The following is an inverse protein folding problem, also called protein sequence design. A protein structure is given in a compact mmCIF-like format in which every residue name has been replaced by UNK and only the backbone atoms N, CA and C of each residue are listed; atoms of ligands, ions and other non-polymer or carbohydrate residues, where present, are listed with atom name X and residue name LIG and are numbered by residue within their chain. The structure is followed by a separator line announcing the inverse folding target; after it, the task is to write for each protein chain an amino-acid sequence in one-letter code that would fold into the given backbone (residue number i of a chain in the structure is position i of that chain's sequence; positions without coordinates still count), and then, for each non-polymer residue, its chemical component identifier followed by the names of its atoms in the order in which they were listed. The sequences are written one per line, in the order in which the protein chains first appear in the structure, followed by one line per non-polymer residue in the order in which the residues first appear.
data_IF_934675674124
#
_entry.id   IF_934675674124
#
_cell.length_a   1.000
_cell.length_b   1.000
_cell.length_c   1.000
_cell.angle_alpha   90.00
_cell.angle_beta   90.00
_cell.angle_gamma   90.00
#
_symmetry.space_group_name_H-M   'P 1'
#
loop_
_entity.id
_entity.type
_entity.pdbx_description
1 polymer ?
#
# COMPACT_ATOMS: atom_id res chain seq x y z
N UNK A 1 26.54 9.68 -4.25
CA UNK A 1 25.24 10.70 -3.43
C UNK A 1 23.99 11.07 -4.62
N UNK A 2 23.70 10.16 -4.89
CA UNK A 2 22.75 10.94 -6.37
C UNK A 2 21.41 10.02 -6.42
N UNK A 3 20.80 8.95 -5.62
CA UNK A 3 19.90 8.38 -5.76
C UNK A 3 18.81 8.87 -4.23
N UNK A 4 19.01 9.52 -4.17
CA UNK A 4 17.66 10.18 -3.01
C UNK A 4 16.78 11.13 -3.24
N UNK A 5 17.34 12.18 -4.44
CA UNK A 5 16.30 13.50 -5.14
C UNK A 5 15.58 12.50 -5.48
N UNK A 6 15.50 11.55 -6.46
CA UNK A 6 14.18 10.89 -7.45
C UNK A 6 12.92 10.54 -6.12
N UNK A 7 13.20 10.38 -4.71
CA UNK A 7 11.69 9.81 -4.12
C UNK A 7 11.81 10.89 -3.19
N UNK A 8 12.59 12.34 -3.21
CA UNK A 8 11.53 13.32 -2.24
C UNK A 8 10.14 13.80 -2.85
N UNK A 9 9.19 13.10 -2.34
CA UNK A 9 8.16 13.88 -2.71
C UNK A 9 7.47 15.07 -1.27
N UNK A 10 7.18 16.04 -2.08
CA UNK A 10 6.43 16.82 -1.74
C UNK A 10 5.67 16.79 -0.13
N UNK A 11 5.05 16.70 0.97
CA UNK A 11 3.94 16.60 1.49
C UNK A 11 2.86 16.33 0.98
N UNK A 12 2.36 17.63 0.20
CA UNK A 12 1.11 17.42 -0.54
C UNK A 12 0.76 16.27 -1.75
N UNK A 13 2.15 15.67 -2.68
CA UNK A 13 2.10 14.98 -3.17
C UNK A 13 1.87 13.59 -2.36
N UNK A 14 2.48 13.51 -1.27
CA UNK A 14 2.40 12.00 -0.65
C UNK A 14 1.04 12.03 -0.30
N UNK A 15 0.65 13.02 0.13
CA UNK A 15 -1.14 13.18 0.76
C UNK A 15 -2.16 12.53 -0.56
N UNK A 16 -1.42 13.78 -2.00
CA UNK A 16 -2.29 13.15 -2.83
C UNK A 16 -2.46 11.48 -3.36
N UNK A 17 -1.25 10.75 -2.78
CA UNK A 17 -0.94 9.34 -2.97
C UNK A 17 -1.62 8.50 -2.05
N UNK A 18 -1.71 8.93 -0.52
CA UNK A 18 -2.54 8.33 0.10
C UNK A 18 -4.22 8.25 -0.08
N UNK A 19 -4.22 9.47 -0.80
CA UNK A 19 -5.60 9.96 -1.36
C UNK A 19 -6.15 9.12 -1.88
N UNK A 20 -5.24 8.58 -3.72
CA UNK A 20 -5.44 7.81 -4.42
C UNK A 20 -5.62 6.20 -4.22
N UNK A 21 -4.69 5.71 -3.03
CA UNK A 21 -4.24 4.49 -3.02
C UNK A 21 -6.03 4.32 -1.83
N UNK A 22 -6.45 5.30 -0.95
CA UNK A 22 -7.54 5.02 -0.12
C UNK A 22 -9.14 5.10 -0.98
N UNK A 23 -8.99 5.59 -2.32
CA UNK A 23 -10.13 5.77 -2.99
C UNK A 23 -10.17 4.37 -3.55
N UNK A 24 -9.06 4.05 -4.04
CA UNK A 24 -8.80 2.64 -4.95
C UNK A 24 -9.19 1.54 -4.62
N UNK A 25 -8.49 1.56 -2.80
CA UNK A 25 -8.72 0.77 -1.70
C UNK A 25 -10.15 0.89 -1.47
N UNK A 26 -11.08 1.87 -1.53
CA UNK A 26 -12.13 1.44 -0.92
C UNK A 26 -13.05 0.63 -2.35
N UNK A 27 -12.70 0.82 -3.19
CA UNK A 27 -13.45 0.26 -4.64
C UNK A 27 -13.09 -1.34 -4.53
N UNK A 28 -11.97 -1.46 -4.82
CA UNK A 28 -11.71 -3.16 -4.41
C UNK A 28 -12.47 -3.46 -2.89
N UNK A 29 -12.48 -3.00 -1.66
CA UNK A 29 -13.21 -3.51 -0.47
C UNK A 29 -14.53 -3.52 -0.80
N UNK A 30 -14.78 -2.99 -2.17
CA UNK A 30 -16.73 -3.07 -2.44
C UNK A 30 -16.82 -3.77 -3.36
N UNK A 31 -15.90 -3.98 -4.33
CA UNK A 31 -16.16 -5.28 -5.15
C UNK A 31 -15.70 -6.50 -4.25
N UNK A 32 -14.95 -6.45 -3.36
CA UNK A 32 -14.69 -7.87 -3.10
C UNK A 32 -15.91 -8.22 -1.71
N UNK A 33 -16.31 -7.32 -1.14
CA UNK A 33 -17.66 -7.28 0.02
C UNK A 33 -18.77 -7.96 -0.89
N UNK A 34 -18.98 -7.82 -2.06
CA UNK A 34 -19.75 -8.15 -3.24
C UNK A 34 -19.65 -9.58 -3.06
N UNK A 35 -18.37 -10.22 -3.93
CA UNK A 35 -17.93 -11.23 -4.40
C UNK A 35 -18.09 -12.49 -2.88
N UNK A 36 -17.60 -11.68 -1.47
CA UNK A 36 -17.64 -12.83 -1.01
C UNK A 36 -19.06 -12.99 0.06
N UNK A 37 -20.09 -12.18 -0.61
CA UNK A 37 -21.59 -11.38 0.16
C UNK A 37 -21.11 -11.30 1.42
N UNK A 38 -19.86 -10.41 2.40
CA UNK A 38 -19.57 -9.84 3.59
C UNK A 38 -19.39 -8.30 3.35
N UNK A 39 -19.44 -7.52 4.76
CA UNK A 39 -19.64 -6.20 4.59
C UNK A 39 -17.86 -6.31 4.99
N UNK A 40 -16.75 -5.79 4.04
CA UNK A 40 -15.76 -5.63 4.63
C UNK A 40 -15.33 -3.64 5.32
N UNK A 41 -14.96 -3.93 6.35
CA UNK A 41 -14.65 -2.38 7.04
C UNK A 41 -13.08 -2.53 6.51
N UNK A 42 -12.58 -1.05 6.31
CA UNK A 42 -11.51 -0.70 5.87
C UNK A 42 -10.97 0.27 6.81
N UNK A 43 -9.78 0.70 7.10
CA UNK A 43 -8.97 1.90 7.71
C UNK A 43 -8.20 2.20 6.68
N UNK A 44 -7.87 3.62 6.27
CA UNK A 44 -7.05 4.57 5.82
C UNK A 44 -5.52 3.71 5.79
N UNK A 45 -5.12 3.17 4.22
CA UNK A 45 -3.98 2.54 4.54
C UNK A 45 -2.70 3.91 5.00
N UNK A 46 -1.41 3.17 5.32
CA UNK A 46 -0.44 3.53 5.26
C UNK A 46 0.45 3.77 4.04
N UNK A 47 0.93 5.04 3.65
CA UNK A 47 2.00 4.83 2.74
C UNK A 47 3.38 5.11 3.06
N UNK A 48 4.44 4.11 2.81
CA UNK A 48 6.09 4.42 2.94
C UNK A 48 5.97 4.11 1.80
N UNK A 49 7.46 4.96 1.53
CA UNK A 49 8.77 5.04 0.70
C UNK A 49 9.92 4.47 1.05
N UNK A 50 9.92 3.44 0.32
CA UNK A 50 11.45 2.04 1.23
C UNK A 50 12.04 1.67 -0.40
N UNK A 51 13.23 1.25 -0.53
CA UNK A 51 13.72 0.27 -1.25
C UNK A 51 12.90 -1.06 -1.33
N UNK A 52 12.41 -1.55 -2.34
CA UNK A 52 12.47 -3.48 -2.45
C UNK A 52 12.81 -4.10 -1.69
N UNK A 53 14.19 -4.13 -1.48
CA UNK A 53 15.17 -5.53 -0.57
C UNK A 53 14.50 -4.61 0.82
N UNK A 54 13.57 -3.50 1.49
CA UNK A 54 13.30 -3.89 2.88
C UNK A 54 11.73 -4.09 2.80
N UNK A 55 11.24 -4.51 1.75
CA UNK A 55 10.10 -5.14 2.20
C UNK A 55 9.75 -6.09 2.76
N UNK A 56 10.42 -7.28 3.20
CA UNK A 56 10.45 -8.83 3.89
C UNK A 56 10.19 -8.20 5.05
N UNK A 57 11.33 -6.69 5.87
CA UNK A 57 11.11 -6.68 7.04
C UNK A 57 10.11 -5.92 7.56
N UNK A 58 9.25 -5.17 6.31
CA UNK A 58 7.72 -4.86 6.51
C UNK A 58 6.32 -5.50 6.92
N UNK A 59 6.25 -6.79 6.17
CA UNK A 59 5.99 -7.49 5.76
C UNK A 59 5.39 -9.35 6.98
N UNK A 60 6.70 -8.75 7.98
CA UNK A 60 6.68 -10.02 9.14
C UNK A 60 7.67 -10.61 8.85
N UNK A 61 9.14 -10.07 8.03
CA UNK A 61 10.55 -10.88 7.64
C UNK A 61 10.78 -11.79 6.57
N UNK A 62 12.28 -12.31 6.64
CA UNK A 62 12.02 -13.06 5.31
C UNK A 62 11.31 -14.66 5.89
N UNK A 63 11.59 -15.03 6.90
CA UNK A 63 10.95 -15.88 7.33
C UNK A 63 9.41 -16.69 6.96
N UNK A 64 8.47 -15.21 6.71
CA UNK A 64 7.21 -15.46 7.05
C UNK A 64 6.94 -15.24 5.92
N UNK A 65 5.98 -16.98 5.64
CA UNK A 65 5.51 -16.93 3.96
C UNK A 65 4.35 -15.51 4.37
N UNK A 66 4.12 -15.02 3.00
CA UNK A 66 2.82 -14.48 2.98
C UNK A 66 2.48 -14.71 1.44
N UNK A 67 1.64 -14.02 1.57
CA UNK A 67 0.54 -14.13 -0.30
C UNK A 67 1.13 -12.78 -0.59
N UNK A 68 1.37 -12.68 -1.81
CA UNK A 68 1.95 -11.92 -2.95
C UNK A 68 1.01 -12.16 -4.14
N UNK A 69 0.51 -10.78 -4.54
CA UNK A 69 0.08 -10.56 -5.75
C UNK A 69 0.78 -9.28 -6.92
N UNK A 70 1.06 -9.65 -7.66
CA UNK A 70 2.34 -9.00 -8.90
C UNK A 70 0.75 -8.62 -9.67
N UNK A 71 0.95 -7.17 -10.57
CA UNK A 71 -0.23 -6.74 -11.31
C UNK A 71 0.77 -6.43 -12.38
#
# INVERSE_FOLDING_TARGET
MEKDEVLSLSPMQLDALREIGNIGAGNAATALSQIINRKIDMSVPRLNILPLSEVPDVVGGPDTMVAGVYL
#
